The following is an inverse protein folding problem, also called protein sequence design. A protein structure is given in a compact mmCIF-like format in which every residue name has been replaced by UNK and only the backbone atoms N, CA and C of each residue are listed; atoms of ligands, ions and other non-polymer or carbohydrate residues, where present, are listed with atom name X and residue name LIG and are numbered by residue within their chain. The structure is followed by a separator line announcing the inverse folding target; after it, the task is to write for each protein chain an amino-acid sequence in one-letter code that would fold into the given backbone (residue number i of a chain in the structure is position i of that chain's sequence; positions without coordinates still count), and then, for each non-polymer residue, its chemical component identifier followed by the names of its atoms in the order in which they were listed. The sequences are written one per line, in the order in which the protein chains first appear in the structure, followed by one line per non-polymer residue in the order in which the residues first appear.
data_IF_131056024234
#
_entry.id   IF_131056024234
#
_cell.length_a   1.000
_cell.length_b   1.000
_cell.length_c   1.000
_cell.angle_alpha   90.00
_cell.angle_beta   90.00
_cell.angle_gamma   90.00
#
_symmetry.space_group_name_H-M   'P 1'
#
loop_
_entity.id
_entity.type
_entity.pdbx_description
1 polymer ?
#
# COMPACT_ATOMS: atom_id res chain seq x y z
N UNK A 1 -14.53 -0.80 -45.01
CA UNK A 1 -15.09 0.55 -44.65
C UNK A 1 -13.52 1.35 -44.35
N UNK A 2 -12.91 2.04 -44.91
CA UNK A 2 -11.80 3.09 -44.24
C UNK A 2 -12.08 4.12 -43.92
N UNK A 3 -11.65 4.03 -42.38
CA UNK A 3 -12.08 5.43 -41.47
C UNK A 3 -10.67 5.43 -41.03
N UNK A 4 -10.21 7.07 -41.49
CA UNK A 4 -8.94 7.93 -41.97
C UNK A 4 -9.32 9.51 -41.44
N UNK A 5 -10.75 9.67 -40.61
CA UNK A 5 -10.54 10.87 -39.97
C UNK A 5 -10.10 11.31 -38.84
N UNK A 6 -9.72 12.17 -38.39
CA UNK A 6 -8.75 12.65 -37.26
C UNK A 6 -9.65 13.16 -36.15
N UNK A 7 -10.83 13.65 -36.26
CA UNK A 7 -11.78 14.30 -35.73
C UNK A 7 -12.46 13.39 -34.53
N UNK A 8 -12.08 13.83 -33.46
CA UNK A 8 -13.23 12.84 -32.72
C UNK A 8 -14.64 12.74 -32.60
N UNK A 9 -15.67 13.82 -32.92
CA UNK A 9 -17.16 14.00 -33.48
C UNK A 9 -17.75 13.56 -34.58
N UNK A 10 -16.55 13.59 -35.76
CA UNK A 10 -17.12 12.68 -37.13
C UNK A 10 -17.12 10.93 -36.37
N UNK A 11 -15.77 10.80 -35.80
CA UNK A 11 -15.88 9.41 -35.54
C UNK A 11 -17.11 8.45 -34.27
N UNK A 12 -17.27 9.73 -33.90
CA UNK A 12 -18.94 9.59 -33.33
C UNK A 12 -19.96 9.93 -33.83
N UNK A 13 -20.31 10.79 -34.68
CA UNK A 13 -21.39 10.58 -35.70
C UNK A 13 -21.54 9.65 -36.54
N UNK A 14 -20.34 8.81 -36.67
CA UNK A 14 -20.22 7.72 -37.17
C UNK A 14 -20.71 6.50 -36.30
N UNK A 15 -20.58 6.43 -35.33
CA UNK A 15 -21.07 5.22 -34.08
C UNK A 15 -22.55 5.49 -33.80
N UNK A 16 -23.36 6.48 -34.32
CA UNK A 16 -24.63 7.01 -34.19
C UNK A 16 -25.32 6.36 -35.16
N UNK A 17 -24.81 6.40 -36.53
CA UNK A 17 -24.97 5.89 -38.00
C UNK A 17 -25.31 4.59 -37.79
N UNK A 18 -24.06 3.77 -37.41
CA UNK A 18 -23.79 2.45 -37.65
C UNK A 18 -23.75 1.50 -36.53
N UNK A 19 -24.04 2.19 -35.13
CA UNK A 19 -24.52 1.63 -33.68
C UNK A 19 -25.00 0.43 -33.70
N UNK A 20 -25.74 -0.47 -34.78
CA UNK A 20 -26.22 -1.42 -35.04
C UNK A 20 -24.72 -2.41 -35.12
N UNK A 21 -23.91 -2.26 -35.78
CA UNK A 21 -22.68 -2.88 -36.28
C UNK A 21 -21.87 -3.08 -35.79
N UNK A 22 -21.44 -4.42 -35.19
CA UNK A 22 -20.39 -4.40 -34.16
C UNK A 22 -19.04 -4.08 -35.08
N UNK A 23 -18.78 -4.48 -35.81
CA UNK A 23 -17.62 -4.10 -36.82
C UNK A 23 -17.44 -2.56 -36.95
N UNK A 24 -18.25 -2.14 -37.24
CA UNK A 24 -18.16 -0.37 -37.50
C UNK A 24 -18.03 0.17 -36.06
N UNK A 25 -18.77 -0.14 -34.95
CA UNK A 25 -18.27 0.29 -33.55
C UNK A 25 -17.04 -0.39 -32.65
N UNK A 26 -16.53 -1.44 -33.39
CA UNK A 26 -15.28 -1.79 -32.90
C UNK A 26 -13.84 -0.91 -33.59
N UNK A 27 -14.16 -0.52 -34.87
CA UNK A 27 -13.67 0.14 -35.80
C UNK A 27 -13.65 1.73 -34.97
N UNK A 28 -14.67 2.20 -34.69
CA UNK A 28 -15.11 3.52 -34.05
C UNK A 28 -13.68 3.71 -33.06
N UNK A 29 -13.91 2.40 -31.73
CA UNK A 29 -13.15 2.23 -30.72
C UNK A 29 -11.75 2.13 -31.01
N UNK A 30 -11.20 1.77 -31.56
CA UNK A 30 -10.24 1.68 -32.61
C UNK A 30 -9.56 3.14 -32.86
N UNK A 31 -9.99 4.02 -34.04
CA UNK A 31 -9.69 5.17 -34.30
C UNK A 31 -9.88 6.36 -33.11
N UNK A 32 -10.76 6.32 -32.31
CA UNK A 32 -10.92 6.82 -31.57
C UNK A 32 -9.34 6.77 -29.99
N UNK A 33 -9.04 5.63 -29.87
CA UNK A 33 -8.06 5.51 -29.32
C UNK A 33 -6.86 5.57 -30.09
N UNK A 34 -6.81 5.63 -31.43
CA UNK A 34 -5.74 6.18 -31.91
C UNK A 34 -5.53 7.68 -31.98
N UNK A 35 -6.63 8.28 -31.93
CA UNK A 35 -6.91 9.63 -32.05
C UNK A 35 -6.02 10.63 -30.43
N UNK A 36 -6.25 9.79 -29.30
CA UNK A 36 -5.52 10.15 -28.09
C UNK A 36 -3.99 9.89 -28.42
N UNK A 37 -3.34 8.98 -29.19
CA UNK A 37 -2.20 8.49 -28.92
C UNK A 37 -1.70 9.32 -30.11
N UNK A 38 -1.75 9.95 -31.27
CA UNK A 38 -1.63 10.82 -32.38
C UNK A 38 -1.83 12.09 -31.98
N UNK A 39 -2.35 12.38 -30.89
CA UNK A 39 -2.47 13.75 -31.13
C UNK A 39 -2.98 14.24 -29.52
N UNK A 40 -2.34 14.96 -28.46
CA UNK A 40 -2.55 15.10 -26.93
C UNK A 40 -3.98 16.08 -26.76
N UNK A 41 -4.51 16.91 -27.92
CA UNK A 41 -6.01 17.64 -27.63
C UNK A 41 -6.85 17.02 -27.62
N UNK A 42 -6.37 15.57 -28.59
CA UNK A 42 -8.26 14.74 -28.23
C UNK A 42 -8.48 14.47 -27.22
N UNK A 43 -8.22 14.49 -25.99
CA UNK A 43 -8.58 14.05 -24.90
C UNK A 43 -9.67 15.10 -24.33
N UNK A 44 -8.88 16.37 -24.56
CA UNK A 44 -10.12 17.40 -24.27
C UNK A 44 -11.03 17.99 -25.39
N UNK A 45 -11.06 17.40 -26.62
CA UNK A 45 -11.76 17.55 -27.83
C UNK A 45 -12.95 16.25 -27.49
N UNK A 46 -12.64 14.90 -26.75
CA UNK A 46 -13.29 14.12 -26.53
C UNK A 46 -14.39 13.84 -25.71
N UNK A 47 -13.96 15.31 -24.43
CA UNK A 47 -14.62 15.48 -23.54
C UNK A 47 -15.45 16.75 -23.83
N UNK A 48 -15.22 17.82 -24.35
CA UNK A 48 -15.86 18.64 -25.02
C UNK A 48 -17.38 18.33 -25.92
N UNK A 49 -17.24 16.72 -26.87
CA UNK A 49 -17.84 16.06 -27.02
C UNK A 49 -18.34 15.06 -27.00
N UNK A 50 -18.79 15.13 -25.26
CA UNK A 50 -19.32 14.16 -24.64
C UNK A 50 -19.13 12.47 -25.08
N UNK A 51 -17.88 12.44 -25.25
CA UNK A 51 -17.34 10.82 -25.75
C UNK A 51 -18.16 9.72 -25.12
N UNK A 52 -17.95 9.69 -23.61
CA UNK A 52 -18.38 8.91 -22.94
C UNK A 52 -19.92 8.46 -23.00
N UNK A 53 -20.68 9.31 -22.45
CA UNK A 53 -21.94 9.10 -22.93
C UNK A 53 -22.44 8.82 -24.55
N UNK A 54 -21.90 9.46 -25.29
CA UNK A 54 -22.27 9.02 -26.57
C UNK A 54 -22.07 7.33 -26.25
N UNK A 55 -20.89 6.98 -26.24
CA UNK A 55 -20.47 5.69 -26.01
C UNK A 55 -21.34 5.08 -25.79
N UNK A 56 -21.64 5.26 -24.64
CA UNK A 56 -22.60 4.20 -23.85
C UNK A 56 -24.05 4.27 -24.44
N UNK A 57 -24.56 4.97 -25.31
CA UNK A 57 -25.60 4.49 -25.69
C UNK A 57 -25.65 3.68 -26.97
N UNK A 58 -24.68 3.41 -27.24
CA UNK A 58 -24.46 2.08 -28.32
C UNK A 58 -23.58 0.89 -27.98
N UNK A 59 -22.97 0.98 -26.98
CA UNK A 59 -21.88 -0.31 -26.25
C UNK A 59 -22.36 -1.34 -25.68
N UNK A 60 -23.79 -1.08 -25.21
CA UNK A 60 -24.18 -2.13 -24.55
C UNK A 60 -24.58 -3.47 -25.08
N UNK A 61 -25.58 -3.24 -26.27
CA UNK A 61 -25.83 -4.26 -27.87
C UNK A 61 -24.36 -5.50 -27.95
N UNK A 62 -23.45 -4.78 -27.76
CA UNK A 62 -22.09 -5.60 -28.47
C UNK A 62 -21.04 -6.00 -27.09
N UNK A 63 -21.61 -5.65 -26.57
CA UNK A 63 -20.71 -5.82 -24.99
C UNK A 63 -21.05 -7.75 -24.49
N UNK A 64 -21.05 -8.48 -25.43
CA UNK A 64 -20.91 -10.30 -25.23
C UNK A 64 -19.72 -10.93 -25.30
N UNK A 65 -18.56 -9.67 -26.59
CA UNK A 65 -17.24 -10.90 -26.41
C UNK A 65 -16.39 -9.85 -25.75
N UNK A 66 -15.07 -11.10 -25.22
CA UNK A 66 -13.97 -10.62 -24.63
C UNK A 66 -13.20 -9.83 -25.31
N UNK A 67 -12.65 -10.18 -26.46
CA UNK A 67 -12.14 -9.01 -27.25
C UNK A 67 -12.33 -7.94 -27.38
N UNK A 68 -14.06 -7.68 -27.62
CA UNK A 68 -14.66 -6.10 -27.71
C UNK A 68 -14.58 -5.27 -26.30
N UNK A 69 -14.79 -5.91 -24.93
CA UNK A 69 -14.51 -5.53 -23.67
C UNK A 69 -13.52 -4.93 -23.45
N UNK A 70 -12.33 -6.09 -24.39
CA UNK A 70 -10.86 -5.49 -24.17
C UNK A 70 -10.50 -4.23 -24.33
N UNK A 71 -10.54 -4.46 -25.90
CA UNK A 71 -10.54 -3.11 -26.70
C UNK A 71 -11.43 -2.00 -25.88
N UNK A 72 -12.66 -1.87 -25.67
CA UNK A 72 -13.19 -0.85 -24.38
C UNK A 72 -12.31 -0.49 -23.49
N UNK A 73 -11.75 -1.46 -22.63
CA UNK A 73 -10.89 -1.07 -21.43
C UNK A 73 -10.05 -0.60 -21.74
N UNK A 74 -9.26 -0.53 -23.01
CA UNK A 74 -7.95 0.10 -23.45
C UNK A 74 -7.72 1.55 -23.62
N UNK A 75 -9.84 1.65 -24.34
CA UNK A 75 -9.81 3.18 -25.16
C UNK A 75 -10.65 4.18 -23.25
N UNK A 76 -10.93 3.48 -22.65
CA UNK A 76 -11.28 3.76 -21.19
C UNK A 76 -10.27 4.63 -20.63
N UNK A 77 -9.09 2.98 -20.63
CA UNK A 77 -7.63 3.45 -19.79
C UNK A 77 -7.51 4.74 -20.62
N UNK A 78 -6.93 4.94 -21.82
CA UNK A 78 -6.87 5.95 -22.11
C UNK A 78 -7.16 7.76 -22.42
N UNK A 79 -8.45 7.54 -22.05
CA UNK A 79 -9.72 8.28 -21.94
C UNK A 79 -9.39 8.97 -20.53
N UNK A 80 -8.57 8.56 -19.53
CA UNK A 80 -8.28 9.17 -18.60
C UNK A 80 -7.40 10.00 -18.61
N UNK A 81 -7.13 11.21 -18.08
CA UNK A 81 -6.02 11.81 -18.16
C UNK A 81 -5.59 11.75 -16.61
N UNK A 82 -4.48 11.43 -15.80
CA UNK A 82 -3.88 11.39 -14.80
C UNK A 82 -2.47 12.19 -14.69
N UNK A 83 -3.09 13.57 -14.92
CA UNK A 83 -2.44 14.47 -14.89
C UNK A 83 -2.82 15.36 -13.37
N UNK A 84 -2.10 16.66 -12.70
CA UNK A 84 -2.43 17.40 -12.17
C UNK A 84 -3.87 18.58 -12.57
N UNK A 85 -4.00 18.50 -13.65
CA UNK A 85 -4.78 19.29 -14.18
C UNK A 85 -6.36 18.50 -14.59
N UNK A 86 -6.27 17.09 -14.27
CA UNK A 86 -7.15 16.77 -14.89
C UNK A 86 -8.67 16.49 -13.87
N UNK A 87 -10.02 17.32 -14.54
CA UNK A 87 -11.13 17.33 -14.35
C UNK A 87 -11.83 16.41 -13.65
N UNK A 88 -11.25 15.37 -13.43
CA UNK A 88 -11.86 14.16 -13.17
C UNK A 88 -13.30 13.82 -13.61
N UNK A 89 -13.42 14.69 -14.61
CA UNK A 89 -15.46 14.50 -15.32
C UNK A 89 -15.44 13.33 -16.12
N UNK A 90 -14.52 13.13 -16.83
CA UNK A 90 -14.19 11.41 -17.64
C UNK A 90 -14.39 10.38 -17.19
N UNK A 91 -13.62 10.54 -15.74
CA UNK A 91 -13.53 8.87 -14.71
C UNK A 91 -14.52 8.82 -14.37
N UNK A 92 -15.30 10.06 -13.76
CA UNK A 92 -16.69 10.15 -13.34
C UNK A 92 -17.90 9.74 -14.16
N UNK A 93 -17.61 10.39 -15.42
CA UNK A 93 -18.63 9.35 -16.64
C UNK A 93 -18.51 8.24 -17.54
N UNK A 94 -17.43 7.48 -16.92
CA UNK A 94 -17.25 6.51 -17.45
C UNK A 94 -17.70 5.65 -16.34
N UNK A 95 -17.88 5.73 -14.69
CA UNK A 95 -18.30 5.00 -13.84
C UNK A 95 -20.10 4.76 -14.16
N UNK A 96 -20.20 6.38 -14.32
CA UNK A 96 -22.01 6.97 -14.11
C UNK A 96 -22.62 6.29 -15.09
N UNK A 97 -22.19 6.39 -16.49
CA UNK A 97 -22.81 5.60 -17.58
C UNK A 97 -22.93 4.33 -17.77
N UNK A 98 -21.87 3.57 -16.88
CA UNK A 98 -21.61 2.33 -16.37
C UNK A 98 -21.11 1.79 -17.97
N UNK A 99 -20.15 1.79 -18.36
CA UNK A 99 -19.16 1.37 -19.25
C UNK A 99 -18.15 0.98 -18.81
N UNK A 100 -17.77 1.23 -17.38
CA UNK A 100 -17.00 0.50 -16.78
C UNK A 100 -17.71 -1.09 -16.02
N UNK A 101 -18.79 -1.08 -16.16
CA UNK A 101 -19.83 -1.91 -15.33
C UNK A 101 -19.84 -3.29 -16.66
N UNK A 102 -19.40 -2.63 -17.50
CA UNK A 102 -19.68 -3.85 -18.80
C UNK A 102 -18.33 -4.92 -18.93
N UNK A 103 -17.57 -3.96 -18.57
CA UNK A 103 -15.94 -4.68 -18.47
C UNK A 103 -16.15 -5.72 -16.94
N UNK A 104 -16.62 -5.06 -15.98
CA UNK A 104 -16.55 -5.71 -14.93
C UNK A 104 -17.50 -7.27 -15.14
N UNK A 105 -18.56 -7.05 -16.06
CA UNK A 105 -19.65 -8.22 -16.33
C UNK A 105 -18.45 -8.93 -16.97
N UNK A 106 -18.14 -8.68 -17.80
CA UNK A 106 -17.13 -9.32 -18.75
C UNK A 106 -16.07 -9.93 -18.14
N UNK A 107 -15.51 -9.27 -17.11
CA UNK A 107 -14.56 -10.00 -16.14
C UNK A 107 -15.00 -11.45 -15.54
N UNK A 108 -16.59 -11.28 -15.32
CA UNK A 108 -16.69 -12.38 -14.86
C UNK A 108 -17.66 -13.66 -15.78
N UNK A 109 -17.13 -13.34 -16.81
CA UNK A 109 -17.74 -14.57 -17.45
C UNK A 109 -17.28 -15.46 -17.54
N UNK A 110 -18.11 -16.72 -18.03
CA UNK A 110 -17.73 -18.07 -18.28
C UNK A 110 -16.58 -18.50 -19.07
N UNK A 111 -16.32 -18.08 -20.17
CA UNK A 111 -15.78 -17.80 -20.95
C UNK A 111 -14.39 -16.76 -20.79
N UNK A 112 -13.61 -17.28 -19.51
CA UNK A 112 -12.49 -16.44 -18.90
C UNK A 112 -11.40 -15.72 -19.94
N UNK A 113 -11.44 -14.30 -20.50
CA UNK A 113 -9.94 -14.07 -21.12
C UNK A 113 -9.40 -13.26 -19.78
N UNK A 114 -8.09 -13.90 -19.90
CA UNK A 114 -7.15 -13.61 -18.98
C UNK A 114 -6.52 -12.01 -19.23
N UNK A 115 -6.27 -11.60 -20.10
CA UNK A 115 -6.14 -10.45 -20.83
C UNK A 115 -7.02 -9.27 -20.58
N UNK A 116 -8.38 -9.51 -20.42
CA UNK A 116 -9.38 -8.59 -20.09
C UNK A 116 -9.70 -8.83 -18.80
N UNK A 117 -8.89 -9.66 -18.01
CA UNK A 117 -9.12 -9.67 -16.65
C UNK A 117 -8.11 -8.52 -16.18
N UNK A 118 -6.77 -8.83 -16.83
CA UNK A 118 -5.87 -7.60 -16.34
C UNK A 118 -6.25 -6.33 -16.32
N UNK A 119 -6.93 -6.26 -18.12
CA UNK A 119 -7.25 -4.96 -18.13
C UNK A 119 -8.34 -4.49 -17.30
N UNK A 120 -9.28 -5.14 -17.05
CA UNK A 120 -10.38 -4.48 -16.45
C UNK A 120 -9.96 -4.13 -14.55
N UNK A 121 -9.14 -5.31 -14.33
CA UNK A 121 -8.46 -4.37 -12.66
C UNK A 121 -8.12 -3.55 -12.86
N UNK A 122 -6.86 -3.19 -13.81
CA UNK A 122 -6.03 -2.19 -14.37
C UNK A 122 -6.97 -0.43 -14.24
N UNK A 123 -7.59 -0.79 -14.98
CA UNK A 123 -9.07 0.04 -15.39
C UNK A 123 -9.86 0.32 -13.94
N UNK A 124 -9.54 -0.09 -13.44
CA UNK A 124 -10.79 -0.44 -11.97
C UNK A 124 -9.71 0.31 -10.82
N UNK A 125 -8.57 0.21 -10.99
CA UNK A 125 -7.41 0.81 -10.27
C UNK A 125 -7.39 2.71 -10.78
N UNK A 126 -7.90 2.36 -11.71
CA UNK A 126 -7.31 4.33 -12.69
C UNK A 126 -8.36 4.97 -12.15
N UNK A 127 -9.83 4.14 -12.32
CA UNK A 127 -10.95 5.42 -12.44
C UNK A 127 -11.31 5.15 -10.05
N UNK A 128 -10.40 4.67 -9.96
CA UNK A 128 -10.11 5.50 -8.20
C UNK A 128 -9.77 6.42 -8.33
N UNK A 129 -9.19 7.03 -9.02
CA UNK A 129 -8.58 8.40 -8.54
C UNK A 129 -8.54 9.52 -9.54
N UNK A 130 -8.92 10.83 -8.56
CA UNK A 130 -9.33 12.64 -10.02
C UNK A 130 -8.15 12.75 -10.75
N UNK A 131 -6.58 12.56 -9.87
CA UNK A 131 -5.40 12.48 -10.61
C UNK A 131 -4.53 11.63 -8.93
N UNK A 132 -3.31 12.22 -9.71
CA UNK A 132 -2.34 11.17 -9.01
C UNK A 132 -2.68 11.50 -7.52
N UNK A 133 -2.52 10.26 -6.93
CA UNK A 133 -2.60 10.05 -5.07
C UNK A 133 -3.83 10.95 -4.65
N UNK A 134 -5.15 11.42 -5.26
CA UNK A 134 -6.41 12.10 -5.05
C UNK A 134 -7.48 10.74 -5.02
N UNK A 135 -8.03 10.68 -4.13
CA UNK A 135 -9.51 9.80 -4.04
C UNK A 135 -10.65 10.11 -5.12
N UNK A 136 -10.66 9.25 -6.15
CA UNK A 136 -12.27 9.78 -6.35
C UNK A 136 -13.20 8.83 -5.92
N UNK A 137 -13.83 9.25 -4.93
CA UNK A 137 -14.77 8.93 -3.36
C UNK A 137 -16.01 7.72 -4.04
N UNK A 138 -16.89 8.97 -4.95
CA UNK A 138 -17.75 8.32 -5.25
C UNK A 138 -17.16 7.25 -6.46
N UNK A 139 -16.86 7.17 -7.26
CA UNK A 139 -16.29 5.93 -8.18
C UNK A 139 -15.57 4.80 -6.97
N UNK A 140 -15.21 5.02 -6.26
CA UNK A 140 -14.52 3.63 -5.10
C UNK A 140 -15.94 3.03 -4.90
N UNK A 141 -16.98 3.67 -4.39
CA UNK A 141 -18.21 3.54 -3.74
C UNK A 141 -19.00 2.50 -4.69
N UNK A 142 -18.97 3.25 -5.78
CA UNK A 142 -20.27 2.30 -6.68
C UNK A 142 -19.50 1.58 -7.33
N UNK A 143 -18.29 1.17 -7.28
CA UNK A 143 -17.47 0.26 -7.80
C UNK A 143 -17.46 -0.88 -6.81
N UNK A 144 -17.57 -0.63 -5.66
CA UNK A 144 -17.56 -1.60 -4.57
C UNK A 144 -18.64 -2.02 -4.52
N UNK A 145 -20.30 -1.32 -4.44
CA UNK A 145 -21.29 -1.67 -4.53
C UNK A 145 -21.67 -2.52 -5.86
N UNK A 146 -21.33 -1.93 -7.22
CA UNK A 146 -21.23 -2.80 -8.16
C UNK A 146 -20.20 -4.10 -8.04
N UNK A 147 -20.32 -5.24 -6.79
CA UNK A 147 -19.20 -5.88 -6.92
C UNK A 147 -18.15 -6.36 -7.00
N UNK A 148 -17.18 -5.33 -7.27
CA UNK A 148 -15.69 -5.13 -7.62
C UNK A 148 -14.72 -5.81 -7.41
N UNK A 149 -14.96 -5.85 -5.80
CA UNK A 149 -14.49 -6.64 -4.84
C UNK A 149 -14.87 -7.79 -4.61
N UNK A 150 -16.02 -8.77 -4.91
CA UNK A 150 -16.11 -9.83 -5.07
C UNK A 150 -15.95 -10.72 -6.51
N UNK A 151 -16.18 -9.39 -7.79
CA UNK A 151 -15.01 -10.37 -9.11
C UNK A 151 -14.26 -10.40 -8.31
N UNK A 152 -13.22 -9.37 -8.43
CA UNK A 152 -11.86 -9.31 -8.12
C UNK A 152 -11.36 -10.57 -6.89
N UNK A 153 -12.07 -11.20 -5.89
CA UNK A 153 -11.70 -12.31 -5.14
C UNK A 153 -11.53 -13.67 -6.43
N UNK A 154 -13.53 -13.31 -6.49
CA UNK A 154 -12.99 -14.66 -7.59
C UNK A 154 -12.54 -15.08 -9.02
N UNK A 155 -11.93 -14.21 -9.22
CA UNK A 155 -10.27 -14.22 -9.98
C UNK A 155 -9.21 -14.59 -9.08
N UNK A 156 -8.78 -14.25 -7.71
CA UNK A 156 -7.62 -14.49 -7.12
C UNK A 156 -7.48 -15.87 -6.95
N UNK A 157 -8.97 -16.33 -6.47
CA UNK A 157 -9.75 -17.81 -5.89
C UNK A 157 -8.96 -18.80 -6.99
N UNK A 158 -9.15 -18.70 -8.48
CA UNK A 158 -8.71 -19.88 -9.44
C UNK A 158 -7.24 -19.97 -9.40
N UNK A 159 -7.81 -20.96 -9.81
CA UNK A 159 -6.71 -22.38 -9.59
C UNK A 159 -5.26 -22.26 -10.64
N UNK A 160 -5.08 -21.09 -11.51
CA UNK A 160 -4.42 -20.63 -12.32
C UNK A 160 -4.21 -18.93 -12.82
N UNK A 161 -4.40 -18.28 -11.78
CA UNK A 161 -4.60 -16.69 -11.83
C UNK A 161 -2.95 -16.90 -12.91
N UNK A 162 -3.13 -16.07 -13.84
CA UNK A 162 -1.86 -15.40 -14.15
C UNK A 162 -1.09 -14.48 -13.18
N UNK A 163 0.14 -14.19 -13.24
CA UNK A 163 0.57 -12.91 -12.41
C UNK A 163 0.57 -11.84 -12.33
N UNK A 164 0.43 -11.14 -13.85
CA UNK A 164 0.11 -9.85 -14.74
C UNK A 164 -1.72 -9.80 -13.49
N UNK A 165 -2.43 -10.60 -13.93
CA UNK A 165 -4.26 -10.54 -13.30
C UNK A 165 -3.83 -10.46 -11.77
N UNK A 166 -3.14 -11.25 -11.18
CA UNK A 166 -3.35 -11.29 -9.24
C UNK A 166 -2.89 -9.79 -8.85
N UNK A 167 -1.53 -9.50 -9.97
CA UNK A 167 -1.02 -8.12 -9.39
C UNK A 167 -1.87 -7.16 -10.09
N UNK A 168 -2.50 -6.76 -10.53
CA UNK A 168 -3.58 -6.19 -11.18
C UNK A 168 -4.57 -5.83 -10.44
N UNK A 169 -5.18 -7.14 -9.99
CA UNK A 169 -6.06 -7.13 -8.99
C UNK A 169 -6.23 -7.43 -7.75
N UNK A 170 -4.93 -7.38 -7.00
CA UNK A 170 -4.28 -6.86 -5.54
C UNK A 170 -4.08 -5.32 -5.53
N UNK A 171 -3.81 -4.88 -6.90
CA UNK A 171 -3.93 -3.27 -6.99
C UNK A 171 -4.97 -2.78 -6.70
N UNK A 172 -5.91 -3.11 -7.49
CA UNK A 172 -7.18 -2.17 -7.45
C UNK A 172 -7.69 -2.79 -5.93
N UNK A 173 -7.87 -4.21 -5.73
CA UNK A 173 -8.47 -4.30 -4.30
C UNK A 173 -7.73 -2.86 -3.05
N UNK A 174 -6.53 -2.75 -3.57
CA UNK A 174 -6.09 -1.51 -2.55
C UNK A 174 -6.36 -0.24 -2.86
N UNK A 175 -6.81 0.08 -4.22
CA UNK A 175 -7.26 1.46 -4.67
C UNK A 175 -8.68 1.32 -4.69
N UNK A 176 -9.66 0.29 -4.50
CA UNK A 176 -10.53 0.70 -4.20
C UNK A 176 -10.72 1.02 -2.37
N UNK A 177 -9.88 0.57 -1.69
CA UNK A 177 -10.24 0.63 -0.12
C UNK A 177 -9.18 1.80 0.06
N UNK A 178 -8.76 3.12 -0.75
CA UNK A 178 -7.74 3.73 -0.72
C UNK A 178 -8.07 4.84 0.22
N UNK A 179 -9.53 5.27 -0.27
CA UNK A 179 -9.83 6.27 0.86
C UNK A 179 -10.29 5.90 2.09
N UNK A 180 -9.57 6.01 2.61
CA UNK A 180 -9.53 5.73 4.35
C UNK A 180 -10.66 6.86 4.85
N UNK A 181 -11.46 6.81 5.46
CA UNK A 181 -12.34 7.93 5.84
C UNK A 181 -12.01 8.76 5.70
N UNK A 182 -12.49 10.09 5.40
CA UNK A 182 -11.75 11.54 5.63
C UNK A 182 -12.58 11.51 7.24
N UNK A 183 -11.38 12.07 7.46
CA UNK A 183 -11.48 12.73 9.13
C UNK A 183 -12.04 14.12 9.30
N UNK A 184 -13.45 14.31 8.59
CA UNK A 184 -14.24 15.50 8.55
C UNK A 184 -15.01 14.71 9.29
N UNK A 185 -15.61 15.94 10.49
CA UNK A 185 -16.35 16.53 11.15
C UNK A 185 -17.82 15.82 11.28
N UNK A 186 -18.11 14.98 10.14
CA UNK A 186 -19.25 14.24 9.87
C UNK A 186 -19.84 12.96 10.34
N UNK A 187 -19.31 12.47 11.67
CA UNK A 187 -19.48 10.92 11.93
C UNK A 187 -20.74 11.01 12.58
N UNK A 188 -21.96 11.73 12.73
CA UNK A 188 -23.23 11.56 12.68
C UNK A 188 -23.89 11.60 11.30
N UNK A 189 -23.34 11.88 10.05
CA UNK A 189 -23.89 11.71 8.87
C UNK A 189 -23.78 10.21 8.44
N UNK A 190 -22.14 9.73 8.80
CA UNK A 190 -22.43 8.20 8.49
C UNK A 190 -23.10 6.87 9.38
N UNK A 191 -23.28 7.78 10.14
CA UNK A 191 -24.02 7.22 11.69
C UNK A 191 -25.39 6.59 10.90
N UNK A 192 -26.29 7.45 10.74
CA UNK A 192 -27.64 8.04 10.08
C UNK A 192 -27.19 7.38 8.33
N UNK A 193 -26.26 7.24 8.00
CA UNK A 193 -26.38 6.75 6.42
C UNK A 193 -25.84 5.28 5.85
N UNK A 194 -25.28 4.20 7.39
CA UNK A 194 -24.87 2.92 7.07
C UNK A 194 -24.17 2.74 5.48
N UNK A 195 -23.10 3.71 5.30
CA UNK A 195 -22.46 3.30 4.57
C UNK A 195 -20.86 2.80 4.58
N UNK A 196 -21.19 0.98 4.74
CA UNK A 196 -19.98 0.47 5.08
C UNK A 196 -19.10 0.76 4.31
N UNK A 197 -18.00 0.82 4.68
CA UNK A 197 -16.39 1.44 4.63
C UNK A 197 -15.96 0.27 3.56
N UNK A 198 -15.24 0.37 2.39
CA UNK A 198 -15.19 -0.69 1.35
C UNK A 198 -13.92 -1.50 2.34
N UNK A 199 -13.44 -1.11 3.10
CA UNK A 199 -12.56 -1.98 3.73
C UNK A 199 -13.20 -2.68 4.75
N UNK A 200 -14.63 -2.53 5.13
CA UNK A 200 -15.16 -3.76 6.03
C UNK A 200 -15.34 -4.65 5.21
N UNK A 201 -15.68 -4.54 3.89
CA UNK A 201 -16.13 -5.51 2.57
C UNK A 201 -15.17 -6.26 2.46
N UNK A 202 -14.24 -5.79 2.38
CA UNK A 202 -12.43 -6.43 2.32
C UNK A 202 -12.15 -7.78 3.75
N UNK A 203 -12.75 -7.37 4.82
CA UNK A 203 -12.85 -8.22 6.25
C UNK A 203 -14.13 -9.19 6.42
N UNK A 204 -15.18 -8.92 5.34
CA UNK A 204 -16.14 -9.58 5.60
C UNK A 204 -16.06 -10.94 3.96
N UNK A 205 -15.17 -10.80 2.85
CA UNK A 205 -15.36 -11.30 1.79
C UNK A 205 -14.05 -12.45 1.70
N UNK A 206 -13.41 -12.63 2.93
CA UNK A 206 -12.09 -13.58 3.30
C UNK A 206 -10.96 -13.58 2.51
N UNK A 207 -10.86 -12.29 2.20
CA UNK A 207 -9.09 -11.53 1.23
C UNK A 207 -8.67 -11.56 1.95
N UNK A 208 -8.32 -11.29 3.53
CA UNK A 208 -7.29 -11.53 4.14
C UNK A 208 -6.35 -13.27 4.19
N UNK A 209 -7.12 -14.45 4.10
CA UNK A 209 -6.46 -15.71 3.91
C UNK A 209 -5.94 -15.81 2.68
N UNK A 210 -6.51 -15.16 1.41
CA UNK A 210 -6.11 -15.43 0.10
C UNK A 210 -4.82 -14.69 -0.01
N UNK A 211 -4.36 -13.41 0.59
CA UNK A 211 -3.46 -12.28 0.57
C UNK A 211 -2.60 -12.56 1.16
N UNK A 212 -2.78 -13.47 2.33
CA UNK A 212 -1.90 -13.95 3.14
C UNK A 212 -1.15 -15.13 2.30
N UNK A 213 -2.01 -15.95 1.49
CA UNK A 213 -1.46 -17.45 1.18
C UNK A 213 -0.57 -16.45 0.01
N UNK A 214 -1.09 -15.63 -0.62
CA UNK A 214 -0.03 -14.82 -2.11
C UNK A 214 1.39 -14.12 -1.40
N UNK A 215 1.94 -13.90 0.01
CA UNK A 215 2.99 -13.57 0.48
C UNK A 215 4.06 -14.47 0.73
N UNK A 216 3.77 -16.08 0.69
CA UNK A 216 3.90 -17.10 0.54
C UNK A 216 4.44 -17.59 -0.80
N UNK A 217 3.09 -17.34 -2.00
CA UNK A 217 3.31 -17.85 -2.93
C UNK A 217 3.98 -17.04 -4.04
N UNK A 218 3.92 -16.07 -3.83
CA UNK A 218 4.89 -14.75 -4.70
C UNK A 218 5.96 -14.25 -3.96
N UNK A 219 6.44 -15.14 -3.03
CA UNK A 219 7.80 -14.71 -2.25
C UNK A 219 8.86 -13.98 -3.11
N UNK A 220 9.01 -14.07 -4.10
CA UNK A 220 9.77 -13.81 -4.86
C UNK A 220 9.15 -12.80 -6.14
N UNK A 221 8.48 -12.40 -5.80
CA UNK A 221 7.70 -11.04 -7.10
C UNK A 221 7.27 -9.56 -5.86
N UNK A 222 8.22 -8.98 -5.91
CA UNK A 222 8.41 -7.55 -4.76
C UNK A 222 7.00 -6.80 -5.22
N UNK A 223 7.05 -6.31 -6.93
CA UNK A 223 5.41 -5.46 -6.93
C UNK A 223 4.32 -6.48 -6.02
N UNK A 224 4.06 -7.61 -5.83
CA UNK A 224 2.99 -8.32 -5.44
C UNK A 224 3.26 -8.40 -4.07
N UNK A 225 4.18 -8.16 -3.61
CA UNK A 225 4.29 -8.09 -2.16
C UNK A 225 4.05 -6.95 -1.86
N UNK A 226 4.71 -6.20 -2.46
CA UNK A 226 3.99 -4.04 -2.21
C UNK A 226 2.62 -4.21 -2.26
N UNK A 227 1.91 -4.47 -3.03
CA UNK A 227 0.20 -4.71 -3.20
C UNK A 227 -0.21 -5.12 -2.12
N UNK A 228 0.06 -6.36 -1.70
CA UNK A 228 -0.46 -7.58 -0.84
C UNK A 228 -0.09 -6.14 0.59
N UNK A 229 0.84 -5.85 0.90
CA UNK A 229 1.60 -5.12 1.67
C UNK A 229 0.51 -3.64 2.20
N UNK A 230 0.11 -2.99 0.67
CA UNK A 230 -0.76 -1.64 0.74
C UNK A 230 -2.17 -2.27 1.17
N UNK A 231 -2.61 -2.93 0.95
CA UNK A 231 -4.11 -3.66 1.08
C UNK A 231 -4.01 -3.64 2.62
N UNK A 232 -3.41 -4.06 3.02
CA UNK A 232 -3.49 -4.62 4.63
C UNK A 232 -3.16 -3.16 5.42
N UNK A 233 -2.19 -2.53 4.67
CA UNK A 233 -1.74 -1.33 5.41
C UNK A 233 -3.20 -0.58 5.61
N UNK A 234 -3.87 -0.08 4.13
CA UNK A 234 -4.81 0.37 4.02
C UNK A 234 -5.78 0.19 5.08
N UNK A 235 -6.16 -1.39 5.16
CA UNK A 235 -6.80 -2.24 5.99
C UNK A 235 -6.62 -1.58 7.80
N UNK A 236 -5.45 -1.22 8.08
CA UNK A 236 -5.19 -1.06 9.17
C UNK A 236 -5.28 0.44 9.43
N UNK A 237 -5.05 1.48 8.79
CA UNK A 237 -5.42 2.42 8.81
C UNK A 237 -6.92 2.80 9.12
N UNK A 238 -7.94 2.27 8.67
CA UNK A 238 -9.00 2.20 8.14
C UNK A 238 -10.09 1.66 9.20
N UNK A 239 -9.46 0.59 9.51
CA UNK A 239 -10.25 -0.47 10.92
C UNK A 239 -8.61 -1.39 11.57
N UNK A 240 -8.25 -0.50 12.87
CA UNK A 240 -7.40 -1.13 13.17
C UNK A 240 -7.29 -2.60 14.35
N UNK A 241 -8.41 -2.24 14.78
CA UNK A 241 -8.56 -3.77 15.11
C UNK A 241 -9.37 -5.24 14.87
N UNK A 242 -10.23 -4.76 13.73
CA UNK A 242 -10.41 -6.05 13.10
C UNK A 242 -9.36 -6.59 11.94
N UNK A 243 -8.36 -4.98 11.33
CA UNK A 243 -7.63 -5.92 10.36
C UNK A 243 -6.90 -6.07 11.37
N UNK A 244 -6.08 -5.63 12.61
CA UNK A 244 -5.23 -6.80 13.17
C UNK A 244 -5.24 -8.15 13.89
N UNK A 245 -6.54 -8.38 14.01
CA UNK A 245 -7.24 -9.71 14.30
C UNK A 245 -7.05 -10.54 13.39
N UNK A 246 -7.26 -10.01 12.18
CA UNK A 246 -7.74 -10.89 10.78
C UNK A 246 -5.83 -11.47 10.38
N UNK A 247 -5.38 -10.24 10.39
CA UNK A 247 -3.60 -10.19 9.82
C UNK A 247 -3.17 -11.33 11.09
N UNK A 248 -3.68 -11.23 12.07
CA UNK A 248 -3.01 -12.65 13.74
C UNK A 248 -3.34 -13.97 12.75
N UNK A 249 -5.10 -13.64 13.01
CA UNK A 249 -5.21 -15.46 12.37
C UNK A 249 -5.45 -15.93 11.12
N UNK A 250 -4.76 -14.95 10.01
CA UNK A 250 -4.23 -15.37 9.05
C UNK A 250 -2.71 -15.49 8.72
N UNK A 251 -2.05 -15.58 9.72
CA UNK A 251 -0.74 -15.73 10.12
C UNK A 251 0.25 -15.01 8.55
N UNK A 252 -0.22 -13.38 8.89
CA UNK A 252 0.22 -12.25 7.68
C UNK A 252 1.73 -12.18 8.39
N UNK A 253 1.87 -11.80 9.50
CA UNK A 253 3.00 -11.81 9.87
C UNK A 253 4.39 -12.75 9.68
N UNK A 254 3.94 -13.74 10.11
CA UNK A 254 5.11 -14.98 9.79
C UNK A 254 5.12 -14.70 8.34
N UNK A 255 4.27 -15.07 7.54
CA UNK A 255 4.81 -15.06 5.98
C UNK A 255 5.32 -13.35 6.02
N UNK A 256 5.13 -12.27 5.88
CA UNK A 256 5.71 -11.59 5.86
C UNK A 256 7.39 -11.13 6.58
N UNK A 257 7.18 -11.53 7.67
CA UNK A 257 8.81 -11.79 8.30
C UNK A 257 9.37 -12.94 7.14
N UNK A 258 9.38 -13.90 6.76
CA UNK A 258 9.85 -15.12 6.04
C UNK A 258 9.90 -14.48 4.36
N UNK A 259 9.10 -13.41 3.76
CA UNK A 259 9.56 -12.66 2.71
C UNK A 259 11.08 -11.71 3.07
N UNK A 260 11.27 -11.63 4.35
CA UNK A 260 12.48 -10.47 4.68
C UNK A 260 13.61 -11.58 4.49
N UNK A 261 13.64 -12.78 4.57
CA UNK A 261 14.70 -13.89 4.28
C UNK A 261 14.93 -13.86 2.72
N UNK A 262 14.61 -12.98 1.67
CA UNK A 262 14.44 -13.31 0.64
C UNK A 262 16.28 -12.44 0.58
N UNK A 263 16.90 -13.19 -0.57
CA UNK A 263 18.65 -13.21 -1.10
C UNK A 263 18.43 -11.74 -2.14
N UNK A 264 17.16 -11.54 -2.58
CA UNK A 264 16.70 -10.67 -3.83
C UNK A 264 15.91 -9.85 -3.37
N UNK A 265 15.95 -9.42 -1.89
CA UNK A 265 15.31 -8.72 -1.49
C UNK A 265 15.50 -7.20 -1.71
N UNK A 266 14.25 -6.38 -2.11
CA UNK A 266 14.22 -4.69 -2.54
C UNK A 266 13.78 -4.09 -1.63
N UNK A 267 14.95 -2.99 -1.10
CA UNK A 267 14.52 -2.01 -0.35
C UNK A 267 12.92 -1.41 -0.55
N UNK A 268 12.40 -1.08 -1.30
CA UNK A 268 10.85 -1.24 -1.73
C UNK A 268 9.87 -1.96 -1.18
N UNK A 269 10.25 -3.48 -1.41
CA UNK A 269 9.71 -4.47 -0.40
C UNK A 269 9.85 -4.59 0.93
N UNK A 270 11.07 -4.51 1.77
CA UNK A 270 11.42 -4.23 3.28
C UNK A 270 10.67 -3.34 3.58
N UNK A 271 10.70 -2.15 2.72
CA UNK A 271 9.99 -0.73 3.51
C UNK A 271 8.10 -1.16 3.65
N UNK A 272 7.57 -1.68 2.47
CA UNK A 272 6.49 -2.22 2.30
C UNK A 272 5.71 -3.13 4.05
N UNK A 273 6.91 -4.28 3.79
CA UNK A 273 6.68 -5.30 5.15
C UNK A 273 6.66 -4.69 6.38
N UNK A 274 8.35 -3.59 6.63
CA UNK A 274 8.29 -3.18 8.01
C UNK A 274 7.33 -2.52 8.08
N UNK A 275 6.45 -1.76 7.62
CA UNK A 275 5.80 -0.46 7.03
C UNK A 275 4.52 -1.17 7.76
N UNK A 276 3.73 -2.71 7.02
CA UNK A 276 3.09 -3.75 7.78
C UNK A 276 3.03 -3.84 8.94
N UNK A 277 4.24 -4.50 9.33
CA UNK A 277 4.42 -4.83 10.54
C UNK A 277 4.63 -3.80 11.91
N UNK A 278 4.99 -2.08 11.27
CA UNK A 278 4.99 -1.48 12.37
C UNK A 278 3.84 -0.90 12.97
N UNK A 279 3.02 -0.94 11.87
CA UNK A 279 1.58 -0.37 12.25
C UNK A 279 1.07 -1.80 12.75
N UNK A 280 0.72 -3.14 12.41
CA UNK A 280 0.52 -3.87 12.88
C UNK A 280 0.41 -4.49 14.57
N UNK A 281 1.97 -3.95 14.68
CA UNK A 281 2.32 -4.09 16.38
C UNK A 281 2.05 -2.82 17.02
N UNK A 282 1.78 -1.70 16.76
CA UNK A 282 1.70 -0.75 17.25
C UNK A 282 0.38 -0.63 18.52
N UNK A 283 0.26 -0.63 19.60
CA UNK A 283 -0.65 -0.86 20.59
C UNK A 283 -1.51 -2.12 20.86
N UNK A 284 -0.48 -3.30 20.16
CA UNK A 284 -1.21 -4.82 20.37
C UNK A 284 -0.04 -6.09 20.25
N UNK A 285 -0.66 -5.89 21.40
CA UNK A 285 0.49 -6.98 23.15
C UNK A 285 0.45 -8.41 21.90
N UNK A 286 -0.56 -8.99 21.29
CA UNK A 286 -0.71 -10.22 21.09
C UNK A 286 -0.28 -10.50 19.53
N UNK A 287 0.05 -9.20 18.53
CA UNK A 287 0.65 -9.20 17.26
C UNK A 287 2.42 -8.93 17.79
N UNK A 288 2.84 -7.97 19.02
CA UNK A 288 4.28 -8.41 19.99
C UNK A 288 4.61 -9.43 20.37
N UNK A 289 3.78 -10.25 21.16
CA UNK A 289 4.87 -11.42 21.26
C UNK A 289 4.69 -12.43 20.85
N UNK A 290 3.65 -12.60 19.68
CA UNK A 290 4.06 -13.09 18.33
C UNK A 290 5.59 -13.05 17.59
N UNK A 291 5.26 -11.70 17.16
CA UNK A 291 6.72 -11.41 16.96
C UNK A 291 7.86 -11.93 17.32
N UNK A 292 7.96 -11.68 18.95
CA UNK A 292 8.93 -12.80 19.92
C UNK A 292 8.99 -13.82 19.77
N UNK A 293 7.86 -14.56 19.77
CA UNK A 293 8.22 -15.92 19.28
C UNK A 293 8.74 -16.25 18.24
N UNK A 294 8.70 -15.83 16.93
CA UNK A 294 9.02 -16.28 15.95
C UNK A 294 10.62 -15.19 15.48
N UNK A 295 11.39 -14.95 16.53
CA UNK A 295 12.98 -14.26 16.82
C UNK A 295 12.30 -13.17 15.70
N UNK A 296 11.27 -12.19 14.99
CA UNK A 296 11.23 -11.33 14.53
C UNK A 296 12.28 -10.46 14.52
N UNK A 297 13.03 -9.79 15.66
CA UNK A 297 13.77 -8.90 15.98
C UNK A 297 15.15 -9.29 15.00
N UNK A 298 15.51 -10.67 15.15
CA UNK A 298 16.55 -11.21 14.37
C UNK A 298 16.73 -11.41 12.83
N UNK A 299 15.29 -11.57 12.33
CA UNK A 299 14.85 -11.49 11.13
C UNK A 299 14.80 -9.96 10.34
N UNK A 300 14.24 -9.33 10.59
CA UNK A 300 14.74 -7.79 10.46
C UNK A 300 15.98 -6.88 10.67
N UNK A 301 17.02 -7.47 11.66
CA UNK A 301 18.10 -6.97 11.61
C UNK A 301 18.90 -7.31 10.17
N UNK A 302 19.17 -8.83 10.20
CA UNK A 302 19.47 -9.02 9.17
C UNK A 302 19.06 -8.90 7.76
N UNK A 303 17.48 -8.90 7.30
CA UNK A 303 16.99 -8.22 6.08
C UNK A 303 17.99 -6.65 6.19
N UNK A 304 17.76 -5.68 7.61
CA UNK A 304 18.34 -4.85 7.08
C UNK A 304 20.11 -4.47 6.98
N UNK A 305 20.47 -5.61 7.74
CA UNK A 305 22.13 -5.26 7.26
C UNK A 305 22.67 -5.71 5.62
N UNK A 306 21.71 -6.98 5.23
CA UNK A 306 21.87 -7.46 4.07
C UNK A 306 21.63 -6.04 2.86
N UNK A 307 20.66 -5.41 3.16
CA UNK A 307 20.57 -4.18 1.84
C UNK A 307 21.56 -3.03 2.56
N UNK A 308 22.04 -2.94 3.49
CA UNK A 308 23.12 -1.68 3.95
C UNK A 308 24.70 -2.22 3.31
N UNK A 309 24.32 -3.09 3.13
CA UNK A 309 25.89 -3.99 2.32
C UNK A 309 25.43 -3.57 0.87
N UNK A 310 24.42 -3.68 0.33
CA UNK A 310 24.35 -3.53 -0.82
C UNK A 310 23.80 -1.67 -1.44
N UNK A 311 23.33 -1.11 -0.17
CA UNK A 311 22.68 0.06 -0.46
C UNK A 311 23.31 1.31 0.17
N UNK A 312 24.48 1.03 1.23
CA UNK A 312 24.73 1.98 2.30
C UNK A 312 23.69 3.09 2.78
N UNK A 313 24.08 4.40 2.42
CA UNK A 313 23.12 5.48 3.09
C UNK A 313 22.03 5.53 2.17
N UNK A 314 21.44 4.83 1.30
CA UNK A 314 19.92 5.07 1.05
C UNK A 314 18.78 4.13 1.66
N UNK A 315 19.10 3.58 2.92
CA UNK A 315 17.80 2.90 3.23
C UNK A 315 17.91 3.40 5.12
N UNK A 316 18.42 4.16 4.95
CA UNK A 316 17.76 5.26 6.51
C UNK A 316 16.04 5.10 6.88
N UNK A 317 15.36 5.03 5.71
CA UNK A 317 14.57 4.47 5.89
C UNK A 317 13.62 3.68 6.70
N UNK A 318 14.67 2.23 6.88
CA UNK A 318 14.30 1.11 6.69
C UNK A 318 14.64 1.19 8.34
N UNK A 319 16.02 1.21 8.25
CA UNK A 319 16.49 1.49 9.83
C UNK A 319 15.72 2.37 10.93
N UNK A 320 14.88 3.25 10.68
CA UNK A 320 14.00 4.13 10.81
C UNK A 320 12.75 3.30 11.75
N UNK A 321 12.68 2.27 10.75
CA UNK A 321 10.99 1.48 10.60
C UNK A 321 11.32 0.89 11.79
N UNK A 322 12.85 0.10 11.54
CA UNK A 322 13.13 -1.22 12.76
C UNK A 322 13.79 -0.66 14.03
N UNK A 323 13.94 0.61 14.08
CA UNK A 323 14.18 1.11 15.25
C UNK A 323 12.87 1.31 15.96
N UNK A 324 11.50 1.86 14.99
CA UNK A 324 10.06 2.03 15.71
C UNK A 324 10.06 0.72 15.76
N UNK A 325 10.23 -0.28 15.54
CA UNK A 325 9.53 -1.50 15.53
C UNK A 325 10.17 -1.68 16.87
N UNK A 326 11.32 -2.01 17.20
CA UNK A 326 12.21 -1.99 18.67
C UNK A 326 11.91 -1.43 19.97
N UNK A 327 11.45 -0.77 19.73
CA UNK A 327 11.18 0.58 20.18
C UNK A 327 9.64 0.35 20.97
N UNK A 328 8.68 0.22 19.46
CA UNK A 328 6.96 -0.35 20.20
C UNK A 328 7.77 -1.93 21.10
N UNK A 329 7.90 -2.40 20.99
CA UNK A 329 8.51 -4.16 21.31
C UNK A 329 8.70 -4.09 22.82
N UNK A 330 9.77 -2.63 23.11
CA UNK A 330 10.32 -2.82 24.50
C UNK A 330 9.27 -1.86 25.44
N UNK A 331 8.03 -1.68 25.10
CA UNK A 331 7.33 -1.08 26.04
C UNK A 331 5.69 -1.98 25.72
N UNK A 332 5.23 -2.47 27.17
CA UNK A 332 3.69 -2.36 27.47
C UNK A 332 2.98 -1.41 27.56
N UNK A 333 1.07 -1.66 27.23
CA UNK A 333 1.03 -0.54 27.73
C UNK A 333 -0.62 -1.04 28.66
N UNK A 334 -0.35 -1.22 29.83
CA UNK A 334 -1.55 -2.15 30.63
C UNK A 334 -2.68 -1.11 30.28
N UNK A 335 -4.18 -1.46 30.56
CA UNK A 335 -5.15 -1.16 30.54
C UNK A 335 -5.06 0.00 31.76
N UNK A 336 -5.35 1.06 30.97
CA UNK A 336 -5.47 2.79 31.81
C UNK A 336 -4.35 2.96 32.55
N UNK A 337 -3.07 2.44 32.38
CA UNK A 337 -1.73 2.96 32.46
C UNK A 337 -0.74 3.10 31.81
N UNK A 338 0.28 4.00 32.02
CA UNK A 338 1.61 4.49 31.85
C UNK A 338 2.48 3.23 30.47
N UNK A 339 3.13 3.59 29.78
CA UNK A 339 3.82 2.75 29.02
C UNK A 339 4.63 1.87 30.36
N UNK A 340 5.09 1.08 30.42
CA UNK A 340 5.81 0.33 31.44
C UNK A 340 6.67 -0.59 29.97
N UNK A 341 7.92 -0.93 30.34
CA UNK A 341 8.49 -1.72 30.09
C UNK A 341 8.77 -3.39 30.15
N UNK A 342 8.95 -3.95 29.07
CA UNK A 342 8.74 -5.11 28.86
C UNK A 342 9.74 -6.19 29.06
N UNK A 343 9.86 -7.18 30.35
CA UNK A 343 11.59 -7.00 30.49
C UNK A 343 11.46 -8.07 29.66
N UNK A 344 10.88 -9.16 29.15
CA UNK A 344 11.19 -10.31 28.19
C UNK A 344 11.69 -10.42 26.56
N UNK A 345 10.60 -8.78 26.45
CA UNK A 345 11.15 -8.55 24.74
C UNK A 345 12.17 -7.49 24.41
N UNK A 346 12.39 -6.94 25.89
CA UNK A 346 13.84 -6.32 26.44
C UNK A 346 15.17 -7.38 25.81
N UNK A 347 14.48 -8.10 26.48
CA UNK A 347 15.96 -9.59 26.90
C UNK A 347 16.16 -10.24 25.31
N UNK A 348 15.16 -10.37 24.82
CA UNK A 348 15.23 -11.08 23.36
C UNK A 348 15.52 -10.07 22.34
N UNK A 349 15.53 -8.94 21.95
CA UNK A 349 15.71 -7.88 21.51
C UNK A 349 17.38 -7.16 22.24
N UNK A 350 17.51 -7.79 23.21
CA UNK A 350 19.19 -7.47 23.56
C UNK A 350 19.53 -8.62 22.70
N UNK A 351 19.29 -9.63 23.18
CA UNK A 351 20.04 -11.26 22.82
C UNK A 351 19.88 -11.08 21.18
N UNK A 352 19.18 -11.04 20.38
CA UNK A 352 19.03 -10.44 19.06
C UNK A 352 20.22 -9.22 18.41
N UNK A 353 20.86 -8.28 18.85
CA UNK A 353 21.86 -7.33 18.39
C UNK A 353 21.02 -6.25 18.35
N UNK A 354 19.66 -5.93 19.11
CA UNK A 354 19.26 -4.52 18.33
C UNK A 354 19.91 -3.52 19.25
N UNK A 355 20.80 -3.37 20.03
CA UNK A 355 21.56 -2.60 20.89
C UNK A 355 22.53 -1.87 19.67
N UNK A 356 23.72 -3.39 19.37
CA UNK A 356 24.24 -2.97 17.95
C UNK A 356 24.18 -2.26 17.06
N UNK A 357 22.75 -3.15 16.46
CA UNK A 357 21.78 -2.10 15.71
C UNK A 357 21.57 -0.55 15.62
N UNK A 358 21.50 -0.72 17.07
CA UNK A 358 21.08 0.93 17.27
C UNK A 358 22.52 2.16 17.21
N UNK A 359 23.36 1.44 17.85
CA UNK A 359 24.56 2.21 18.08
C UNK A 359 25.61 2.35 16.55
N UNK A 360 25.43 1.40 16.08
CA UNK A 360 25.62 1.15 14.50
C UNK A 360 25.53 1.94 13.64
N UNK A 361 23.63 2.05 13.91
CA UNK A 361 23.11 3.12 13.19
C UNK A 361 23.41 4.64 13.20
N UNK A 362 23.84 5.19 14.53
CA UNK A 362 24.37 6.44 14.87
C UNK A 362 25.35 6.85 13.95
N UNK A 363 26.17 5.48 13.32
CA UNK A 363 27.23 5.93 12.88
C UNK A 363 27.27 5.94 11.43
N UNK A 364 26.86 4.67 10.94
CA UNK A 364 26.56 5.13 9.61
C UNK A 364 25.33 5.88 8.74
N UNK A 365 24.51 6.60 9.79
CA UNK A 365 23.57 7.86 9.48
C UNK A 365 24.02 8.77 9.84
N UNK A 366 25.05 9.50 9.94
CA UNK A 366 24.84 10.69 10.83
C UNK A 366 24.91 11.98 10.17
N UNK A 367 23.87 12.29 9.41
CA UNK A 367 23.07 13.11 8.33
C UNK A 367 22.25 13.08 8.62
N UNK A 368 21.20 11.87 9.08
CA UNK A 368 19.78 11.61 8.73
C UNK A 368 19.53 12.11 10.17
N UNK A 369 18.76 12.98 10.67
CA UNK A 369 18.09 13.06 12.06
C UNK A 369 17.00 12.82 12.33
N UNK A 370 16.26 12.15 11.32
CA UNK A 370 15.03 11.40 11.67
C UNK A 370 15.51 9.45 12.30
N UNK A 371 16.56 9.11 11.75
CA UNK A 371 17.18 8.13 11.97
C UNK A 371 17.54 8.06 13.67
N UNK A 372 18.48 9.21 13.51
CA UNK A 372 19.62 9.15 14.78
C UNK A 372 18.47 9.44 15.73
N UNK A 373 17.80 10.59 15.72
CA UNK A 373 16.67 10.13 16.78
C UNK A 373 15.61 8.89 17.52
N UNK A 374 15.50 8.49 15.90
CA UNK A 374 14.64 6.85 16.38
C UNK A 374 15.78 5.89 16.90
N UNK A 375 16.74 5.86 16.83
CA UNK A 375 17.67 5.26 17.62
C UNK A 375 17.94 5.86 19.22
N UNK A 376 18.59 6.63 18.78
CA UNK A 376 18.53 6.90 20.43
C UNK A 376 17.12 6.65 21.20
N UNK A 377 16.05 7.00 20.26
CA UNK A 377 14.60 6.40 21.71
C UNK A 377 14.68 5.38 21.64
N UNK A 378 15.04 4.43 20.65
CA UNK A 378 15.35 2.91 21.25
C UNK A 378 16.11 2.70 22.27
N UNK A 379 17.45 3.13 22.64
CA UNK A 379 18.07 3.15 23.45
C UNK A 379 17.99 3.53 24.88
N UNK A 380 17.09 4.54 24.72
CA UNK A 380 16.60 4.81 25.99
C UNK A 380 15.98 3.86 26.84
N UNK A 381 14.76 3.25 25.45
CA UNK A 381 14.07 2.23 26.03
C UNK A 381 14.73 1.33 26.41
N UNK A 382 15.48 0.49 26.06
CA UNK A 382 16.35 -0.28 26.25
C UNK A 382 17.15 -0.30 27.60
N UNK A 383 17.16 0.81 27.77
CA UNK A 383 18.12 1.05 29.65
C UNK A 383 16.94 1.58 30.47
N UNK A 384 15.58 1.15 30.25
CA UNK A 384 14.89 1.92 31.34
C UNK A 384 14.96 0.74 32.67
N UNK A 385 15.33 -0.47 32.75
CA UNK A 385 15.02 -0.88 33.63
C UNK A 385 17.03 -0.83 33.83
N UNK A 386 17.52 -0.02 33.06
CA UNK A 386 19.24 -0.22 33.61
C UNK A 386 20.18 -1.89 33.55
N UNK A 387 19.50 -2.73 33.61
CA UNK A 387 20.23 -3.90 33.55
C UNK A 387 20.82 -4.35 32.31
N UNK A 388 20.83 -3.56 31.02
CA UNK A 388 21.36 -3.30 29.88
C UNK A 388 22.42 -2.29 29.97
N UNK A 389 22.54 -1.63 30.44
CA UNK A 389 23.29 -0.53 30.27
C UNK A 389 24.46 -0.40 30.24
N UNK A 390 25.55 -1.65 30.75
CA UNK A 390 26.62 -1.75 30.38
C UNK A 390 26.73 -2.58 28.87
N UNK A 391 25.88 -2.98 28.38
CA UNK A 391 26.08 -3.94 26.78
C UNK A 391 26.01 -2.83 25.97
N UNK A 392 25.10 -1.46 26.23
CA UNK A 392 25.22 0.02 25.40
C UNK A 392 26.56 0.69 25.45
N UNK A 393 26.53 0.59 26.94
CA UNK A 393 28.46 0.88 26.57
C UNK A 393 29.49 0.67 26.20
N UNK A 394 29.50 -0.94 25.85
CA UNK A 394 30.47 -1.71 25.37
C UNK A 394 29.98 -1.51 23.59
N UNK A 395 29.17 -1.41 23.33
CA UNK A 395 29.10 -1.50 21.87
C UNK A 395 29.55 0.12 21.28
N UNK A 396 29.93 0.91 22.14
CA UNK A 396 30.43 2.22 22.14
C UNK A 396 29.01 3.74 22.32
N UNK A 397 27.98 3.50 22.56
CA UNK A 397 27.34 4.37 23.18
C UNK A 397 27.39 5.50 23.79
N UNK A 398 28.26 5.77 24.65
CA UNK A 398 28.87 6.92 25.07
C UNK A 398 29.66 7.56 24.18
N UNK A 399 30.04 7.44 23.65
CA UNK A 399 31.01 7.99 22.22
C UNK A 399 30.69 8.20 21.15
N UNK A 400 29.35 7.43 20.67
CA UNK A 400 28.61 8.28 19.68
C UNK A 400 27.60 9.14 19.86
N UNK A 401 26.88 9.08 21.11
CA UNK A 401 25.97 9.94 21.48
C UNK A 401 26.59 11.46 21.92
N UNK A 402 28.18 11.08 22.49
CA UNK A 402 28.38 12.44 22.80
C UNK A 402 28.64 13.75 21.33
N UNK A 403 29.28 12.66 20.25
CA UNK A 403 29.32 12.98 18.92
C UNK A 403 28.69 13.86 18.79
N UNK A 404 27.27 13.06 18.64
CA UNK A 404 26.06 13.52 17.71
C UNK A 404 26.29 14.88 18.26
N UNK A 405 26.18 14.85 20.28
CA UNK A 405 25.40 15.74 20.21
C UNK A 405 26.17 17.26 20.72
N UNK A 406 27.84 16.99 20.04
CA UNK A 406 28.69 17.88 20.01
C UNK A 406 28.80 18.41 18.54
N UNK A 407 28.31 17.93 17.57
CA UNK A 407 27.98 17.96 15.94
C UNK A 407 26.63 18.58 15.56
N UNK A 408 25.86 18.05 16.14
CA UNK A 408 24.67 18.60 16.17
C UNK A 408 23.71 19.86 17.11
N UNK A 409 24.80 20.37 17.93
CA UNK A 409 24.39 21.69 18.85
C UNK A 409 23.36 22.64 18.66
N UNK A 410 24.08 23.10 17.25
CA UNK A 410 23.10 24.26 16.99
C UNK A 410 22.06 24.01 15.79
N UNK A 411 21.62 22.53 15.58
CA UNK A 411 20.58 22.37 14.51
C UNK A 411 19.36 21.78 15.04
N UNK A 412 19.05 21.19 16.00
CA UNK A 412 18.10 20.28 16.20
C UNK A 412 17.74 20.16 17.64
N UNK A 413 17.04 21.04 18.00
CA UNK A 413 16.43 20.95 19.69
C UNK A 413 16.25 19.50 20.50
N UNK A 414 15.10 19.12 20.03
CA UNK A 414 14.76 17.92 20.02
C UNK A 414 15.70 16.69 20.40
N UNK A 415 16.59 16.64 19.57
CA UNK A 415 17.86 15.74 19.21
C UNK A 415 18.58 15.57 20.34
N UNK A 416 18.98 17.03 20.75
CA UNK A 416 19.63 17.41 21.69
C UNK A 416 19.23 16.82 23.19
N UNK A 417 17.95 17.55 23.34
CA UNK A 417 17.50 16.65 24.67
C UNK A 417 17.13 14.94 24.61
N UNK A 418 17.25 14.73 23.17
CA UNK A 418 17.22 13.15 23.36
C UNK A 418 18.80 12.68 24.11
N UNK A 419 19.45 13.33 23.54
CA UNK A 419 20.60 13.07 23.37
C UNK A 419 21.43 13.39 24.97
N UNK A 420 20.76 14.15 25.90
CA UNK A 420 21.53 14.35 26.95
C UNK A 420 20.17 13.22 27.76
N UNK A 421 19.01 12.77 27.81
CA UNK A 421 18.43 11.90 28.14
C UNK A 421 19.55 10.67 28.52
N UNK A 422 19.63 9.95 27.23
CA UNK A 422 20.43 9.02 26.64
C UNK A 422 21.76 9.08 27.98
N UNK A 423 22.48 10.05 27.81
CA UNK A 423 23.38 9.95 28.26
C UNK A 423 23.63 10.57 29.61
N UNK A 424 22.80 11.30 30.49
CA UNK A 424 22.33 10.94 31.66
C UNK A 424 22.02 9.31 32.39
N UNK A 425 21.08 8.71 31.68
CA UNK A 425 21.06 7.09 32.03
C UNK A 425 22.61 6.41 31.62
N UNK A 426 23.39 6.55 30.46
CA UNK A 426 25.02 6.26 30.57
C UNK A 426 25.67 6.46 31.44
N UNK A 427 25.51 7.34 31.92
CA UNK A 427 26.52 8.16 32.65
C UNK A 427 26.42 8.20 34.33
N UNK A 428 24.83 7.71 34.95
CA UNK A 428 24.73 6.87 36.07
C UNK A 428 25.74 6.04 36.47
N UNK A 429 26.73 5.90 37.52
CA UNK A 429 27.89 5.62 38.57
C UNK A 429 26.78 4.27 38.79
N UNK A 430 27.37 3.17 38.82
CA UNK A 430 26.82 1.48 39.75
C UNK A 430 27.15 2.46 41.14
N UNK A 431 26.06 2.80 41.69
CA UNK A 431 25.54 2.37 43.05
C UNK A 431 25.22 1.36 43.47
N UNK A 432 25.86 0.58 43.89
CA UNK A 432 25.96 -0.52 44.21
C UNK A 432 25.08 -0.64 45.73
#
# INVERSE_FOLDING_TARGET
MQFYRTAPEDLLRLLEQHGKDVVAVQRVLAELHRCIRDDATSRERMAQCHVVSRLAAHIELHATQPGFLLQLSILLDALVIYDEHSTAELQSAIVRHGLWRLVLRGMQATAVDDELQAHGCALTSTLCYDYPRAPHDENQVEMVQSGALEAIRTLLVAESTPLATYLCGVRAIGDLCYKNGTWGRDVLLKLLLCTVANTEIVLKISLFPLLSHGLDEHAKHAAVLEAIARVFFVCLVAHPHPSKRGILQCSVLERALHCLHSRDLLVSTAYSILRLLETTLRDDEAAKDLLTQLDGANVIINAVEQLSDKYHDSIGHLVFLAAAIFSSMSLHVPAGGRPAPQATRIQGLMQHGAHTFAVSSLTSFPTETFVLEQCLCLMERLMISNHYRLMLVRAGAVRNVRYIYNTKQKQHEGLLELCERVMSTLDKETST
#
